data_IF_883303195287
#
_entry.id   IF_883303195287
#
_cell.length_a   1.000
_cell.length_b   1.000
_cell.length_c   1.000
_cell.angle_alpha   90.00
_cell.angle_beta   90.00
_cell.angle_gamma   90.00
#
_symmetry.space_group_name_H-M   'P 1'
#
loop_
_entity.id
_entity.type
_entity.pdbx_description
1 polymer ?
#
# COMPACT_ATOMS: atom_id res chain seq x y z
N UNK A 1 0.54 -13.46 3.16
CA UNK A 1 1.01 -12.75 4.47
C UNK A 1 2.06 -12.52 4.86
N UNK A 2 2.95 -13.95 4.54
CA UNK A 2 4.33 -13.81 5.01
C UNK A 2 5.42 -12.58 4.18
N UNK A 3 5.02 -12.93 2.70
CA UNK A 3 5.69 -11.11 2.40
C UNK A 3 5.16 -9.63 2.83
N UNK A 4 3.96 -9.58 3.28
CA UNK A 4 3.55 -8.29 4.00
C UNK A 4 4.69 -8.15 5.13
N UNK A 5 4.51 -9.30 6.10
CA UNK A 5 5.38 -9.46 7.60
C UNK A 5 6.87 -9.01 7.02
N UNK A 6 7.01 -9.50 6.16
CA UNK A 6 8.34 -9.49 5.55
C UNK A 6 9.32 -8.33 4.89
N UNK A 7 8.06 -7.23 4.29
CA UNK A 7 8.27 -6.26 3.98
C UNK A 7 8.01 -5.19 4.94
N UNK A 8 7.56 -5.35 5.90
CA UNK A 8 6.92 -4.37 7.12
C UNK A 8 8.70 -4.41 7.87
N UNK A 9 8.86 -5.91 7.99
CA UNK A 9 10.38 -5.68 8.84
C UNK A 9 11.77 -4.91 8.20
N UNK A 10 11.59 -5.11 7.04
CA UNK A 10 12.52 -4.71 6.21
C UNK A 10 12.39 -3.15 5.61
N UNK A 11 11.43 -2.27 5.68
CA UNK A 11 11.00 -0.93 6.00
C UNK A 11 11.54 -0.79 6.89
N UNK A 12 11.17 -1.24 8.02
CA UNK A 12 11.68 -0.31 9.58
C UNK A 12 13.44 -0.78 9.92
N UNK A 13 13.62 -1.57 9.40
CA UNK A 13 15.47 -1.88 8.92
C UNK A 13 16.14 -0.90 8.37
N UNK A 14 15.42 -0.58 7.03
CA UNK A 14 15.78 0.50 5.74
C UNK A 14 17.00 1.97 6.37
N UNK A 15 16.61 1.91 7.68
CA UNK A 15 16.74 3.42 8.11
C UNK A 15 16.25 4.57 7.40
N UNK A 16 16.13 5.72 7.93
CA UNK A 16 15.15 6.96 7.76
C UNK A 16 13.54 6.33 7.50
N UNK A 17 13.13 5.28 7.70
CA UNK A 17 11.76 4.93 7.68
C UNK A 17 11.45 4.89 9.21
N UNK A 18 10.05 5.01 9.77
CA UNK A 18 9.60 4.91 10.75
C UNK A 18 8.39 4.43 10.88
N UNK A 19 7.51 3.08 11.11
CA UNK A 19 6.79 2.14 10.71
C UNK A 19 5.80 3.35 11.88
N UNK A 20 4.21 3.86 11.85
CA UNK A 20 4.12 3.97 12.27
C UNK A 20 2.75 3.30 13.08
N UNK A 21 1.37 3.01 11.63
CA UNK A 21 0.51 2.58 12.28
C UNK A 21 0.46 1.45 10.95
N UNK A 22 -0.32 0.23 11.04
CA UNK A 22 -0.36 -0.58 9.77
C UNK A 22 -2.36 -0.94 9.92
N UNK A 23 -2.68 -0.94 8.85
CA UNK A 23 -4.06 -1.19 8.69
C UNK A 23 -4.14 -2.62 8.77
N UNK A 24 -5.82 -3.45 9.25
CA UNK A 24 -5.64 -4.87 8.80
C UNK A 24 -5.01 -5.10 7.61
N UNK A 25 -4.79 -6.35 7.65
CA UNK A 25 -5.04 -7.05 5.94
C UNK A 25 -6.07 -6.90 5.81
N UNK A 26 -6.21 -6.30 4.19
CA UNK A 26 -7.65 -6.88 3.53
C UNK A 26 -7.38 -8.08 2.66
N UNK A 27 -8.45 -8.83 2.21
CA UNK A 27 -8.36 -9.49 1.01
C UNK A 27 -8.98 -8.63 -0.13
N UNK A 28 -8.65 -9.31 -1.28
CA UNK A 28 -9.28 -8.41 -2.31
C UNK A 28 -9.43 -9.61 -3.83
N UNK A 29 -10.51 -10.04 -4.24
CA UNK A 29 -11.26 -10.58 -5.35
C UNK A 29 -10.18 -10.33 -6.16
N UNK A 30 -9.97 -11.68 -6.53
CA UNK A 30 -8.39 -11.64 -8.15
C UNK A 30 -10.03 -11.39 -9.13
N UNK A 31 -9.03 -9.98 -10.07
CA UNK A 31 -9.28 -9.30 -11.32
C UNK A 31 -9.07 -9.93 -12.64
N UNK A 32 -10.00 -10.23 -13.43
CA UNK A 32 -9.32 -11.19 -14.38
C UNK A 32 -9.49 -12.90 -14.68
N UNK A 33 -9.22 -13.14 -15.85
CA UNK A 33 -9.76 -14.48 -15.90
C UNK A 33 -7.99 -15.17 -15.65
N UNK A 34 -8.64 -16.44 -15.50
CA UNK A 34 -7.29 -17.15 -15.04
C UNK A 34 -6.20 -16.80 -13.52
N UNK A 35 -6.99 -16.10 -12.86
CA UNK A 35 -6.26 -15.47 -11.32
C UNK A 35 -6.98 -16.43 -10.28
N UNK A 36 -5.82 -16.85 -9.65
CA UNK A 36 -6.24 -17.80 -9.01
C UNK A 36 -6.11 -17.08 -7.31
N UNK A 37 -7.09 -17.53 -6.04
CA UNK A 37 -6.50 -16.88 -4.83
C UNK A 37 -6.96 -15.27 -4.83
N UNK A 38 -7.21 -14.81 -3.81
CA UNK A 38 -6.87 -13.46 -3.31
C UNK A 38 -6.15 -12.88 -3.36
N UNK A 39 -5.99 -11.82 -3.61
CA UNK A 39 -5.03 -10.57 -3.19
C UNK A 39 -5.02 -10.44 -1.67
N UNK A 40 -3.56 -10.22 -1.29
CA UNK A 40 -3.35 -9.57 0.03
C UNK A 40 -3.18 -8.20 0.16
N UNK A 41 -3.58 -6.92 0.85
CA UNK A 41 -3.45 -5.32 0.71
C UNK A 41 -3.30 -5.20 2.25
N UNK A 42 -2.63 -4.09 2.15
CA UNK A 42 -2.93 -3.23 3.66
C UNK A 42 -1.98 -1.89 3.56
N UNK A 43 -2.14 -0.88 4.12
CA UNK A 43 -1.60 0.36 4.47
C UNK A 43 -0.76 0.70 5.49
N UNK A 44 0.35 1.22 5.64
CA UNK A 44 1.42 1.52 6.09
C UNK A 44 1.20 2.99 6.22
N UNK A 45 1.33 3.55 7.67
CA UNK A 45 1.43 4.88 7.79
C UNK A 45 3.09 5.24 8.67
N UNK A 46 3.87 6.11 8.10
CA UNK A 46 5.09 5.66 8.33
C UNK A 46 5.78 7.36 8.52
N UNK A 47 6.45 7.91 9.24
CA UNK A 47 7.23 8.87 9.23
C UNK A 47 8.56 9.09 8.50
N UNK A 48 9.30 9.57 7.91
CA UNK A 48 10.18 9.29 7.14
C UNK A 48 11.02 11.22 6.38
N UNK A 49 12.57 10.98 6.93
CA UNK A 49 13.43 12.41 6.65
C UNK A 49 13.26 11.93 5.04
N UNK A 50 13.24 11.10 4.20
CA UNK A 50 13.98 10.69 3.13
C UNK A 50 12.69 11.59 1.73
N UNK A 51 13.38 12.22 1.00
CA UNK A 51 12.38 13.30 0.04
C UNK A 51 11.83 11.76 -0.66
N UNK A 52 10.74 12.25 -1.56
CA UNK A 52 10.02 11.11 -2.07
C UNK A 52 10.76 10.28 -2.93
N UNK A 53 11.65 10.78 -4.03
CA UNK A 53 12.06 9.90 -4.40
C UNK A 53 13.24 8.83 -3.97
N UNK A 54 14.03 9.55 -3.18
CA UNK A 54 14.95 8.43 -2.30
C UNK A 54 14.20 7.37 -1.43
N UNK A 55 12.57 7.75 -1.00
CA UNK A 55 11.70 6.68 -0.26
C UNK A 55 11.63 5.48 -1.43
N UNK A 56 11.41 6.12 -3.12
CA UNK A 56 10.87 5.32 -4.02
C UNK A 56 12.12 4.33 -3.80
N UNK A 57 13.59 4.93 -3.93
CA UNK A 57 14.25 4.06 -3.82
C UNK A 57 14.22 3.16 -3.26
N UNK A 58 14.32 3.23 -1.66
CA UNK A 58 14.44 2.41 -1.16
C UNK A 58 13.48 1.19 -0.79
N UNK A 59 11.92 1.84 -1.41
CA UNK A 59 11.02 0.73 -1.59
C UNK A 59 10.96 -0.39 -2.64
N UNK A 60 11.62 0.19 -3.48
CA UNK A 60 11.77 -0.47 -4.95
C UNK A 60 13.34 -1.12 -4.59
N UNK A 61 14.13 -0.89 -3.81
CA UNK A 61 15.25 -1.76 -3.56
C UNK A 61 15.03 -2.98 -2.40
N UNK A 62 13.88 -2.99 -1.91
CA UNK A 62 13.00 -3.60 -0.67
C UNK A 62 12.19 -4.80 -2.00
N UNK A 63 11.81 -4.10 -2.27
CA UNK A 63 10.84 -5.16 -3.21
C UNK A 63 11.99 -6.42 -4.41
N UNK A 64 13.23 -5.51 -4.80
CA UNK A 64 13.87 -6.19 -5.23
C UNK A 64 14.81 -7.54 -4.42
N UNK A 65 14.84 -6.92 -3.14
CA UNK A 65 15.81 -7.87 -2.66
C UNK A 65 14.46 -9.07 -2.49
N UNK A 66 13.16 -8.74 -2.05
CA UNK A 66 12.17 -10.15 -1.75
C UNK A 66 11.98 -10.86 -2.63
N UNK A 67 12.03 -9.98 -4.19
CA UNK A 67 12.27 -11.00 -5.54
C UNK A 67 12.65 -11.80 -5.66
N UNK A 68 14.31 -11.46 -4.86
CA UNK A 68 15.33 -12.67 -5.02
C UNK A 68 14.93 -13.54 -4.51
N UNK A 69 14.02 -14.22 -3.43
CA UNK A 69 14.06 -15.28 -2.75
C UNK A 69 12.54 -15.96 -3.45
N UNK A 70 12.20 -15.66 -4.70
CA UNK A 70 11.05 -16.63 -5.75
C UNK A 70 11.48 -17.40 -6.25
N UNK A 71 10.61 -18.37 -6.04
CA UNK A 71 11.11 -19.94 -6.71
C UNK A 71 10.72 -19.69 -8.43
N UNK A 72 11.99 -20.13 -8.76
CA UNK A 72 12.34 -20.68 -10.43
C UNK A 72 10.62 -20.67 -11.04
N UNK A 73 11.00 -19.88 -11.78
CA UNK A 73 9.73 -19.87 -12.78
C UNK A 73 8.20 -19.34 -12.53
N UNK A 74 7.90 -19.04 -11.47
CA UNK A 74 7.37 -18.05 -11.04
C UNK A 74 7.50 -16.33 -11.53
N UNK A 75 6.52 -15.76 -11.85
CA UNK A 75 6.44 -14.46 -12.97
C UNK A 75 5.90 -13.85 -11.82
N UNK A 76 4.86 -13.59 -11.04
CA UNK A 76 4.53 -13.05 -9.89
C UNK A 76 5.27 -12.50 -9.09
N UNK A 77 5.41 -11.24 -8.74
CA UNK A 77 5.90 -10.81 -7.59
C UNK A 77 5.67 -10.78 -6.02
N UNK A 78 6.33 -11.08 -5.32
CA UNK A 78 5.81 -11.42 -3.81
C UNK A 78 5.12 -10.28 -3.22
N UNK A 79 5.61 -9.55 -3.75
CA UNK A 79 4.86 -7.88 -2.78
C UNK A 79 4.96 -6.37 -3.89
N UNK A 80 3.91 -5.58 -3.82
CA UNK A 80 4.11 -4.57 -4.40
C UNK A 80 4.33 -3.24 -3.61
N UNK A 81 5.23 -2.61 -3.61
CA UNK A 81 4.63 -1.34 -2.36
C UNK A 81 5.14 -0.05 -3.47
N UNK A 82 3.87 0.44 -2.88
CA UNK A 82 3.36 1.75 -3.61
C UNK A 82 3.22 2.89 -2.30
N UNK A 83 3.74 4.17 -3.26
CA UNK A 83 3.28 5.33 -2.63
C UNK A 83 2.16 5.70 -2.91
N UNK A 84 1.30 6.09 -1.78
CA UNK A 84 0.12 6.65 -1.97
C UNK A 84 -0.08 8.17 -2.04
N UNK A 85 0.82 8.48 -0.48
CA UNK A 85 0.66 10.05 0.03
C UNK A 85 2.25 10.06 0.35
N UNK A 86 2.08 11.28 0.75
CA UNK A 86 3.28 12.28 1.06
C UNK A 86 2.76 13.06 1.62
N UNK A 87 2.66 13.31 2.93
CA UNK A 87 1.99 14.60 3.68
C UNK A 87 0.36 15.38 2.62
N UNK A 88 0.79 16.44 2.35
CA UNK A 88 -0.19 16.59 1.31
C UNK A 88 0.25 17.33 0.34
N UNK A 89 1.95 17.07 -0.45
CA UNK A 89 2.65 17.03 -0.80
C UNK A 89 1.30 16.69 -2.53
N UNK A 90 1.99 17.59 -3.65
CA UNK A 90 1.39 17.15 -4.99
C UNK A 90 2.69 17.08 -5.94
N UNK A 91 2.83 15.67 -6.38
CA UNK A 91 4.13 15.62 -7.21
C UNK A 91 3.56 14.64 -8.67
N UNK A 92 4.05 15.62 -9.53
CA UNK A 92 3.73 14.73 -10.97
C UNK A 92 5.22 14.66 -11.92
N UNK A 93 5.66 13.66 -11.81
CA UNK A 93 7.18 12.90 -12.69
C UNK A 93 6.59 11.68 -13.30
N UNK A 94 7.44 12.11 -14.45
CA UNK A 94 7.71 10.34 -14.76
C UNK A 94 7.67 9.16 -14.04
N UNK A 95 8.60 9.23 -12.73
CA UNK A 95 8.92 8.18 -12.02
C UNK A 95 8.15 7.66 -11.10
N UNK A 96 7.38 8.67 -10.72
CA UNK A 96 6.63 9.13 -9.45
C UNK A 96 5.56 10.18 -9.44
N UNK A 97 4.32 9.55 -9.02
CA UNK A 97 3.48 10.67 -8.83
C UNK A 97 2.13 10.58 -7.37
N UNK A 98 2.53 11.55 -6.86
CA UNK A 98 2.05 11.75 -5.32
C UNK A 98 0.80 13.00 -5.33
N UNK A 99 -0.51 12.29 -4.99
CA UNK A 99 -1.23 11.01 -4.55
C UNK A 99 -1.22 10.36 -5.53
N UNK A 100 -1.22 9.16 -4.95
CA UNK A 100 -0.93 7.82 -6.39
C UNK A 100 -2.02 7.98 -7.29
N UNK A 101 -1.83 7.70 -8.31
CA UNK A 101 -2.56 8.51 -9.44
C UNK A 101 -4.04 7.71 -9.54
N UNK A 102 -4.45 6.20 -9.21
CA UNK A 102 -5.38 5.35 -9.09
C UNK A 102 -5.85 5.27 -7.69
N UNK A 103 -5.34 6.18 -6.34
CA UNK A 103 -6.16 5.75 -4.66
C UNK A 103 -7.48 5.75 -4.90
N UNK A 104 -7.54 6.94 -5.28
CA UNK A 104 -9.03 7.49 -5.33
C UNK A 104 -10.32 6.08 -6.27
N UNK A 105 -9.56 5.35 -7.15
CA UNK A 105 -10.66 4.31 -7.91
C UNK A 105 -10.47 3.32 -7.40
N UNK A 106 -9.61 2.79 -6.51
CA UNK A 106 -9.24 1.01 -6.20
C UNK A 106 -9.96 1.32 -4.48
N UNK A 107 -10.74 0.22 -4.12
CA UNK A 107 -11.57 0.21 -2.98
C UNK A 107 -10.63 -0.54 -2.31
N UNK A 108 -9.62 -2.05 -2.82
CA UNK A 108 -8.78 -2.16 -2.13
C UNK A 108 -7.41 -1.46 -1.63
N UNK A 109 -7.42 -0.02 -1.89
CA UNK A 109 -6.08 0.98 -1.03
C UNK A 109 -6.93 1.50 -0.71
N UNK A 110 -8.68 2.09 -0.66
CA UNK A 110 -9.50 3.13 -0.06
C UNK A 110 -9.49 2.54 1.05
N UNK A 111 -10.27 1.37 1.21
CA UNK A 111 -10.62 0.32 2.74
C UNK A 111 -9.45 0.42 3.53
N UNK A 112 -8.50 0.07 3.28
CA UNK A 112 -7.21 0.04 4.53
C UNK A 112 -6.92 1.51 4.54
N UNK A 113 -6.93 2.43 3.71
CA UNK A 113 -6.34 3.79 3.95
C UNK A 113 -7.61 4.43 5.13
N UNK A 114 -9.14 4.10 4.48
CA UNK A 114 -9.84 4.31 5.71
C UNK A 114 -10.12 4.27 6.62
N UNK A 115 -9.34 3.02 6.81
CA UNK A 115 -8.89 2.46 8.54
C UNK A 115 -7.99 3.57 9.00
N UNK A 116 -7.34 3.58 8.86
CA UNK A 116 -5.81 4.67 9.28
C UNK A 116 -6.46 5.94 9.29
N UNK A 117 -6.52 6.80 8.51
CA UNK A 117 -6.84 7.69 8.01
C UNK A 117 -8.37 8.49 7.64
N UNK A 118 -9.67 8.11 7.96
CA UNK A 118 -10.43 8.41 6.85
C UNK A 118 -10.75 10.11 6.96
N UNK A 119 -10.33 11.22 8.11
CA UNK A 119 -10.42 11.98 7.90
C UNK A 119 -9.29 13.13 7.08
N UNK A 120 -8.39 12.07 6.70
CA UNK A 120 -6.88 12.81 5.80
C UNK A 120 -8.05 13.48 4.64
N UNK A 121 -7.41 14.75 4.00
CA UNK A 121 -7.47 15.34 2.93
C UNK A 121 -6.97 14.89 2.06
N UNK A 122 -7.54 14.89 0.97
CA UNK A 122 -6.58 13.94 -0.62
C UNK A 122 -6.22 15.36 -1.12
N UNK A 123 -4.72 15.80 -1.15
CA UNK A 123 -4.57 17.23 -1.77
C UNK A 123 -4.83 17.29 -2.89
N UNK A 124 -5.05 16.74 -3.56
CA UNK A 124 -5.67 16.76 -5.06
C UNK A 124 -6.80 17.06 -5.51
N UNK A 125 -7.62 16.15 -4.92
CA UNK A 125 -9.12 15.99 -4.98
C UNK A 125 -9.85 16.68 -3.97
N UNK A 126 -9.38 17.31 -3.41
CA UNK A 126 -10.16 17.68 -1.90
C UNK A 126 -10.75 17.74 -1.27
N UNK A 127 -11.11 16.15 -0.98
CA UNK A 127 -12.31 14.91 -0.28
C UNK A 127 -11.56 14.57 0.77
N UNK A 128 -12.01 13.91 1.54
CA UNK A 128 -11.60 13.04 2.80
C UNK A 128 -11.39 11.37 2.34
N UNK A 129 -10.87 10.82 2.85
CA UNK A 129 -10.39 9.03 2.57
C UNK A 129 -11.64 8.74 2.51
N UNK A 130 -12.64 8.74 3.59
CA UNK A 130 -13.79 8.45 4.23
C UNK A 130 -15.09 8.42 2.79
N UNK A 131 -15.03 10.18 2.29
CA UNK A 131 -16.08 10.38 1.27
C UNK A 131 -15.58 9.88 -0.20
N UNK A 132 -14.01 9.60 -0.51
CA UNK A 132 -14.00 8.99 -1.89
C UNK A 132 -14.18 7.48 -1.31
N UNK A 133 -14.19 6.56 -0.35
CA UNK A 133 -14.39 5.63 -0.61
C UNK A 133 -15.66 5.75 -0.60
N UNK A 134 -16.93 6.51 0.14
CA UNK A 134 -18.55 6.49 -0.05
C UNK A 134 -18.86 6.97 -1.49
N UNK A 135 -18.08 7.56 -2.16
CA UNK A 135 -18.12 7.56 -3.22
C UNK A 135 -18.15 7.07 -4.37
N UNK A 136 -17.17 5.65 -4.40
CA UNK A 136 -16.19 4.57 -5.03
C UNK A 136 -17.56 3.99 -5.97
N UNK A 137 -17.12 4.08 -7.27
CA UNK A 137 -18.12 2.94 -7.71
C UNK A 137 -17.48 1.54 -8.27
N UNK A 138 -16.10 1.61 -7.36
CA UNK A 138 -15.87 0.27 -7.78
C UNK A 138 -16.40 -1.02 -6.94
N UNK A 139 -16.95 -2.10 -7.69
CA UNK A 139 -17.82 -3.14 -6.81
C UNK A 139 -16.99 -4.44 -6.67
N UNK A 140 -15.37 -4.08 -6.92
CA UNK A 140 -14.67 -5.39 -6.09
C UNK A 140 -14.62 -5.49 -4.90
N UNK A 141 -15.07 -7.00 -4.13
CA UNK A 141 -15.36 -7.47 -3.40
C UNK A 141 -13.86 -7.30 -2.55
N UNK A 142 -13.75 -6.20 -1.06
CA UNK A 142 -12.88 -6.74 -0.24
C UNK A 142 -13.24 -6.80 1.15
N UNK A 143 -12.40 -7.62 1.68
CA UNK A 143 -12.51 -8.20 3.20
C UNK A 143 -11.81 -7.61 4.36
N UNK A 144 -11.78 -7.53 5.38
CA UNK A 144 -11.04 -7.22 6.30
C UNK A 144 -10.66 -8.81 6.89
N UNK A 145 -9.50 -9.26 7.15
CA UNK A 145 -9.31 -10.34 7.61
C UNK A 145 -9.23 -10.21 9.11
N UNK A 146 -9.96 -10.69 10.01
CA UNK A 146 -10.03 -10.70 11.40
C UNK A 146 -9.10 -11.58 11.68
N UNK A 147 -9.12 -10.88 12.93
CA UNK A 147 -7.78 -11.75 13.69
C UNK A 147 -6.59 -11.48 13.66
N UNK A 148 -6.18 -11.00 12.99
CA UNK A 148 -4.89 -10.95 12.03
C UNK A 148 -4.16 -9.53 11.98
N UNK A 149 -2.70 -9.64 12.88
CA UNK A 149 -1.95 -8.60 13.45
C UNK A 149 -0.50 -8.34 12.33
N UNK A 150 -0.50 -7.58 11.02
CA UNK A 150 1.00 -7.44 10.64
C UNK A 150 2.11 -6.84 11.40
N UNK A 151 1.68 -6.47 12.76
CA UNK A 151 2.91 -6.03 13.42
C UNK A 151 2.77 -6.32 14.56
N UNK A 152 3.68 -7.56 14.99
CA UNK A 152 3.29 -7.94 16.79
C UNK A 152 4.33 -6.33 17.72
N UNK A 153 3.63 -6.52 18.02
CA UNK A 153 3.83 -5.42 19.17
C UNK A 153 4.50 -6.60 20.72
#
# INVERSE_FOLDING_TARGET
>A
MESCREALRRLESAGGIRLLRTSSAHETEPVGEGLEGWFINAVVEAETDLDPFSLLQRVQHIEGEMGRFREPGRSDRPIDLDLLLYGDMLLESETLTIPHPRLHTRRFVLEPLAELIPQQVHPGLRKTIKALLESLADTHKVRKMEGFTLVST
#
